data_IF_402023803586
#
_entry.id   IF_402023803586
#
_cell.length_a   1.000
_cell.length_b   1.000
_cell.length_c   1.000
_cell.angle_alpha   90.00
_cell.angle_beta   90.00
_cell.angle_gamma   90.00
#
_symmetry.space_group_name_H-M   'P 1'
#
loop_
_entity.id
_entity.type
_entity.pdbx_description
1 polymer ?
#
# COMPACT_ATOMS: atom_id res chain seq x y z
N UNK A 1 -27.79 -23.53 7.14
CA UNK A 1 -26.79 -23.28 8.30
C UNK A 1 -26.25 -22.23 8.53
N UNK A 2 -27.17 -21.55 8.99
CA UNK A 2 -26.39 -19.49 9.90
C UNK A 2 -26.03 -19.60 10.63
N UNK A 3 -24.83 -18.79 10.57
CA UNK A 3 -24.00 -18.97 12.01
C UNK A 3 -24.31 -17.06 12.08
N UNK A 4 -25.29 -17.30 13.03
CA UNK A 4 -24.97 -16.50 14.31
C UNK A 4 -24.16 -15.79 14.83
N UNK A 5 -24.12 -14.59 14.87
CA UNK A 5 -23.10 -14.01 16.14
C UNK A 5 -23.76 -13.10 16.67
N UNK A 6 -23.31 -13.42 18.37
CA UNK A 6 -24.28 -12.33 19.00
C UNK A 6 -23.28 -11.48 19.72
N UNK A 7 -23.53 -10.56 19.48
CA UNK A 7 -23.30 -9.02 20.73
C UNK A 7 -23.31 -9.37 22.04
N UNK A 8 -21.83 -9.77 22.82
CA UNK A 8 -22.08 -9.16 24.25
C UNK A 8 -21.28 -8.03 24.01
N UNK A 9 -21.56 -7.29 25.02
CA UNK A 9 -21.25 -6.40 25.93
C UNK A 9 -21.10 -6.26 26.78
N UNK A 10 -19.99 -6.09 27.93
CA UNK A 10 -19.90 -5.57 29.36
C UNK A 10 -18.66 -5.44 29.26
N UNK A 11 -18.74 -3.98 29.89
CA UNK A 11 -17.59 -3.01 31.03
C UNK A 11 -17.24 -3.77 31.89
N UNK A 12 -15.86 -3.57 32.20
CA UNK A 12 -14.84 -2.66 33.77
C UNK A 12 -13.57 -2.42 33.25
N UNK A 13 -13.18 -1.29 33.89
CA UNK A 13 -12.14 -0.71 33.63
C UNK A 13 -10.65 -1.26 34.75
N UNK A 14 -9.72 -0.40 33.64
CA UNK A 14 -8.65 -0.28 34.53
C UNK A 14 -7.66 0.80 33.74
N UNK A 15 -7.92 2.07 34.71
CA UNK A 15 -7.38 3.43 34.06
C UNK A 15 -5.56 3.53 34.71
N UNK A 16 -4.79 2.97 33.74
CA UNK A 16 -2.92 3.64 33.95
C UNK A 16 -2.50 4.48 33.27
N UNK A 17 -2.49 5.79 34.01
CA UNK A 17 -2.03 7.57 33.55
C UNK A 17 -0.48 6.61 33.65
N UNK A 18 -0.03 6.65 32.35
CA UNK A 18 1.77 7.26 32.74
C UNK A 18 1.97 8.64 31.89
N UNK A 19 1.70 9.71 32.61
CA UNK A 19 2.48 10.98 32.01
C UNK A 19 3.57 10.42 32.92
N UNK A 20 4.76 10.45 31.70
CA UNK A 20 6.57 10.71 32.22
C UNK A 20 7.41 11.11 30.79
N UNK A 21 7.53 12.19 30.94
CA UNK A 21 8.86 13.23 30.40
C UNK A 21 9.45 12.44 29.30
N UNK A 22 9.79 13.57 28.09
CA UNK A 22 10.58 13.68 27.66
C UNK A 22 12.28 13.93 28.18
N UNK A 23 13.13 12.03 27.91
CA UNK A 23 14.30 12.32 28.19
C UNK A 23 15.06 11.37 26.84
N UNK A 24 16.15 12.04 26.31
CA UNK A 24 16.39 11.19 25.65
C UNK A 24 16.92 10.00 25.53
N UNK A 25 16.26 8.77 25.27
CA UNK A 25 16.71 7.61 25.44
C UNK A 25 16.49 7.41 24.27
N UNK A 26 17.18 5.81 23.82
CA UNK A 26 17.79 5.27 22.53
C UNK A 26 15.98 4.87 22.15
N UNK A 27 15.34 5.37 21.05
CA UNK A 27 14.04 4.82 20.68
C UNK A 27 14.07 2.95 20.19
N UNK A 28 15.26 2.76 19.64
CA UNK A 28 15.26 1.22 19.36
C UNK A 28 15.62 0.15 20.63
N UNK A 29 15.26 1.13 22.26
CA UNK A 29 15.64 0.06 23.48
C UNK A 29 14.58 -1.40 23.76
N UNK A 30 13.35 -0.97 23.36
CA UNK A 30 12.23 -1.52 23.14
C UNK A 30 12.17 -2.87 21.82
N UNK A 31 13.09 -2.49 20.90
CA UNK A 31 12.84 -3.70 19.69
C UNK A 31 13.40 -5.14 19.97
N UNK A 32 13.30 -6.04 19.53
CA UNK A 32 13.69 -7.33 18.86
C UNK A 32 15.19 -7.57 18.46
N UNK A 33 15.92 -8.25 19.30
CA UNK A 33 17.06 -7.86 19.11
C UNK A 33 17.73 -8.03 17.30
N UNK A 34 17.01 -8.65 16.74
CA UNK A 34 17.28 -8.75 15.18
C UNK A 34 16.90 -7.59 14.68
N UNK A 35 15.83 -6.89 15.00
CA UNK A 35 15.14 -5.58 14.88
C UNK A 35 16.38 -4.43 15.29
N UNK A 36 16.68 -4.61 16.50
CA UNK A 36 17.58 -3.57 16.99
C UNK A 36 18.99 -3.49 16.23
N UNK A 37 19.46 -4.65 15.86
CA UNK A 37 20.54 -5.19 14.95
C UNK A 37 20.56 -4.33 13.58
N UNK A 38 19.35 -4.53 12.98
CA UNK A 38 19.23 -3.67 11.37
C UNK A 38 19.11 -2.33 11.59
N UNK A 39 17.97 -2.05 12.51
CA UNK A 39 18.07 -0.60 12.67
C UNK A 39 19.42 0.00 12.90
N UNK A 40 20.78 -0.25 13.91
CA UNK A 40 21.58 0.19 14.07
C UNK A 40 22.65 -0.05 12.83
N UNK A 41 22.61 -1.25 11.77
CA UNK A 41 23.06 -1.40 10.65
C UNK A 41 23.05 -0.35 9.28
N UNK A 42 21.95 -0.04 9.36
CA UNK A 42 21.51 1.37 8.45
C UNK A 42 22.33 2.07 8.65
N UNK A 43 22.12 2.40 9.77
CA UNK A 43 22.65 4.29 10.06
C UNK A 43 24.22 3.91 9.74
N UNK A 44 25.22 2.81 9.66
CA UNK A 44 26.25 2.83 9.64
C UNK A 44 26.78 2.95 8.07
N UNK A 45 25.93 2.70 6.57
CA UNK A 45 25.95 2.92 5.15
C UNK A 45 26.15 4.02 4.47
N UNK A 46 25.41 4.93 5.55
CA UNK A 46 24.96 6.34 4.52
C UNK A 46 26.64 6.95 5.10
N UNK A 47 27.35 7.16 5.99
CA UNK A 47 28.41 8.21 5.88
C UNK A 47 29.25 8.26 4.86
N UNK A 48 29.30 7.33 3.30
CA UNK A 48 30.51 7.59 2.44
C UNK A 48 29.65 7.11 1.01
N UNK A 49 29.12 8.95 0.42
CA UNK A 49 29.30 8.62 -0.44
C UNK A 49 29.83 10.25 -1.00
N UNK A 50 31.06 9.84 -1.78
CA UNK A 50 31.38 10.92 -2.15
C UNK A 50 31.44 11.73 -3.27
N UNK A 51 30.73 13.12 -2.90
CA UNK A 51 30.14 14.14 -4.42
C UNK A 51 31.56 13.98 -5.03
N UNK A 52 31.00 13.85 -6.22
CA UNK A 52 31.64 14.14 -6.79
C UNK A 52 31.16 15.39 -8.26
N UNK A 53 32.09 16.83 -7.92
CA UNK A 53 32.15 17.55 -8.32
C UNK A 53 32.32 17.68 -9.62
N UNK A 54 32.30 17.80 -11.20
CA UNK A 54 33.25 17.66 -12.08
C UNK A 54 33.22 18.28 -12.68
N UNK A 55 33.58 19.61 -13.36
CA UNK A 55 33.23 20.69 -14.11
C UNK A 55 34.47 20.12 -15.83
N UNK A 56 33.89 20.99 -16.31
CA UNK A 56 34.43 20.55 -18.00
C UNK A 56 34.26 19.68 -18.68
N UNK A 57 32.83 19.60 -19.93
CA UNK A 57 33.33 19.16 -21.00
C UNK A 57 32.05 20.10 -22.08
N UNK A 58 33.26 21.11 -22.61
CA UNK A 58 33.21 21.29 -23.95
C UNK A 58 31.92 20.81 -24.71
N UNK A 59 31.34 21.60 -25.58
CA UNK A 59 30.03 21.26 -26.31
C UNK A 59 31.03 21.92 -27.92
N UNK A 60 31.03 20.74 -28.84
CA UNK A 60 31.01 21.53 -30.43
C UNK A 60 29.84 21.75 -30.35
N UNK A 61 29.60 23.04 -31.00
CA UNK A 61 28.44 23.47 -31.92
C UNK A 61 28.36 22.67 -32.86
N UNK A 62 27.63 21.62 -33.72
CA UNK A 62 27.28 21.10 -34.85
C UNK A 62 26.06 20.87 -35.26
N UNK A 63 25.46 21.10 -35.91
CA UNK A 63 24.24 20.87 -36.87
C UNK A 63 22.60 20.84 -36.45
N UNK A 64 21.84 22.07 -36.56
CA UNK A 64 20.68 22.05 -36.60
C UNK A 64 20.60 21.29 -37.78
N UNK A 65 19.30 19.90 -37.53
CA UNK A 65 18.59 19.81 -38.11
C UNK A 65 18.64 18.06 -37.21
N UNK A 66 17.62 18.31 -35.88
CA UNK A 66 16.87 17.04 -35.55
C UNK A 66 16.28 17.01 -34.00
N UNK A 67 16.04 18.42 -33.71
CA UNK A 67 15.87 18.81 -32.50
C UNK A 67 14.58 18.32 -32.06
N UNK A 68 13.38 18.44 -32.56
CA UNK A 68 11.91 17.93 -32.90
C UNK A 68 11.78 16.40 -31.78
N UNK A 69 12.47 15.71 -33.19
CA UNK A 69 12.27 13.97 -32.91
C UNK A 69 13.38 13.58 -31.47
N UNK A 70 13.94 14.01 -31.17
CA UNK A 70 14.79 13.60 -29.94
C UNK A 70 14.25 14.08 -29.00
N UNK A 71 13.49 15.30 -28.81
CA UNK A 71 12.57 15.90 -27.69
C UNK A 71 11.29 15.38 -27.72
N UNK A 72 10.56 14.84 -28.51
CA UNK A 72 9.70 13.84 -28.28
C UNK A 72 9.76 12.98 -27.88
N UNK A 73 11.04 11.88 -28.16
CA UNK A 73 11.35 10.26 -27.63
C UNK A 73 11.55 10.50 -26.16
N UNK A 74 12.16 11.68 -25.59
CA UNK A 74 12.82 12.10 -24.08
C UNK A 74 11.68 12.65 -23.35
N UNK A 75 10.44 13.42 -24.05
CA UNK A 75 9.53 13.75 -22.90
C UNK A 75 8.58 12.11 -22.90
N UNK A 76 8.38 11.18 -24.11
CA UNK A 76 7.69 10.14 -24.30
C UNK A 76 8.15 9.31 -22.99
N UNK A 77 9.33 8.92 -22.90
CA UNK A 77 10.24 8.78 -21.93
C UNK A 77 9.57 8.75 -20.33
N UNK A 78 9.90 10.51 -20.17
CA UNK A 78 8.90 11.15 -19.61
C UNK A 78 8.06 10.47 -18.43
N UNK A 79 6.97 10.64 -19.74
CA UNK A 79 5.44 10.41 -19.46
C UNK A 79 5.25 8.81 -19.08
N UNK A 80 6.15 8.12 -19.48
CA UNK A 80 5.90 6.34 -19.11
C UNK A 80 6.63 6.20 -18.09
N UNK A 81 8.03 6.55 -17.94
CA UNK A 81 8.35 6.84 -16.40
C UNK A 81 7.49 7.09 -15.37
N UNK A 82 7.16 8.10 -15.55
CA UNK A 82 6.36 8.78 -14.18
C UNK A 82 4.72 7.83 -13.95
N UNK A 83 4.28 7.43 -15.31
CA UNK A 83 3.17 6.65 -15.41
C UNK A 83 3.48 5.08 -14.51
N UNK A 84 4.85 4.35 -14.61
CA UNK A 84 5.06 3.53 -14.43
C UNK A 84 5.20 3.78 -12.89
N UNK A 85 5.86 4.88 -12.19
CA UNK A 85 5.71 5.06 -10.77
C UNK A 85 4.17 5.40 -10.20
N UNK A 86 3.46 6.02 -10.80
CA UNK A 86 2.07 6.06 -10.10
C UNK A 86 1.66 4.62 -10.28
N UNK A 87 1.49 3.70 -11.30
CA UNK A 87 1.53 2.65 -11.01
C UNK A 87 1.47 1.63 -9.79
N UNK A 88 2.77 1.59 -9.29
CA UNK A 88 3.58 0.90 -8.53
C UNK A 88 2.80 1.98 -6.85
N UNK A 89 2.82 2.87 -7.41
CA UNK A 89 2.13 3.92 -6.05
C UNK A 89 0.90 3.37 -5.57
N UNK A 90 -0.25 3.31 -7.08
CA UNK A 90 -1.65 2.70 -7.01
C UNK A 90 -1.33 1.48 -6.23
N UNK A 91 -0.31 0.20 -6.51
CA UNK A 91 -0.64 -0.83 -6.32
C UNK A 91 -0.54 -1.16 -4.78
N UNK A 92 0.87 -0.26 -4.46
CA UNK A 92 1.36 -0.25 -3.10
C UNK A 92 0.07 0.06 -1.80
N UNK A 93 -0.46 1.33 -2.27
CA UNK A 93 -1.56 1.46 -1.68
C UNK A 93 -3.13 0.95 -1.52
N UNK A 94 -2.97 0.39 -2.81
CA UNK A 94 -4.20 -0.62 -3.02
C UNK A 94 -4.12 -2.03 -1.85
N UNK A 95 -2.93 -2.60 -2.01
CA UNK A 95 -2.40 -3.43 -0.65
C UNK A 95 -2.43 -3.42 0.48
N UNK A 96 -2.14 -1.61 0.99
CA UNK A 96 -2.04 -1.54 1.99
C UNK A 96 -3.17 -1.43 2.43
N UNK A 97 -4.69 -1.03 2.40
CA UNK A 97 -5.87 -0.58 2.04
C UNK A 97 -6.28 -2.05 2.33
N UNK A 98 -6.20 -3.35 1.19
CA UNK A 98 -6.64 -4.22 1.32
C UNK A 98 -5.71 -5.31 2.52
N UNK A 99 -4.82 -4.59 3.50
CA UNK A 99 -4.06 -5.85 3.72
C UNK A 99 -4.94 -6.93 5.33
N UNK A 100 -6.26 -6.02 5.68
CA UNK A 100 -6.98 -7.29 6.03
C UNK A 100 -7.28 -8.74 5.27
N UNK A 101 -7.64 -8.42 3.69
CA UNK A 101 -8.10 -9.55 3.17
C UNK A 101 -6.86 -10.65 2.76
N UNK A 102 -5.45 -9.45 2.45
CA UNK A 102 -4.03 -10.26 2.18
C UNK A 102 -3.94 -11.31 3.85
N UNK A 103 -4.23 -10.77 4.68
CA UNK A 103 -4.16 -11.56 6.20
C UNK A 103 -5.05 -12.89 5.92
N UNK A 104 -6.52 -12.66 5.96
CA UNK A 104 -7.11 -14.15 6.03
C UNK A 104 -6.58 -14.74 4.82
N UNK A 105 -5.93 -14.07 3.71
CA UNK A 105 -5.99 -15.47 2.79
C UNK A 105 -4.32 -16.09 3.69
N UNK A 106 -3.66 -15.27 3.92
CA UNK A 106 -2.23 -16.12 4.36
C UNK A 106 -2.76 -16.55 5.70
N UNK A 107 -3.83 -16.45 6.40
CA UNK A 107 -4.37 -17.30 7.23
C UNK A 107 -4.85 -18.38 7.12
N UNK A 108 -5.85 -18.84 5.48
CA UNK A 108 -6.22 -19.68 5.14
C UNK A 108 -4.58 -20.63 4.77
N UNK A 109 -3.91 -20.41 4.27
CA UNK A 109 -2.56 -21.13 3.43
C UNK A 109 -2.28 -21.61 4.95
N UNK A 110 -1.80 -20.77 6.06
CA UNK A 110 -1.00 -21.33 7.49
C UNK A 110 -1.76 -21.73 8.19
N UNK A 111 -3.05 -21.73 8.91
CA UNK A 111 -3.86 -22.46 9.02
C UNK A 111 -5.12 -23.27 8.88
N UNK A 112 -5.77 -22.81 7.54
CA UNK A 112 -6.75 -23.39 6.89
C UNK A 112 -6.84 -24.99 7.10
N UNK A 113 -7.88 -25.37 6.41
CA UNK A 113 -8.15 -26.97 6.46
C UNK A 113 -7.70 -28.09 4.95
N UNK A 114 -7.36 -28.49 5.20
CA UNK A 114 -6.08 -29.24 4.05
C UNK A 114 -7.52 -29.04 2.74
N UNK A 115 -8.36 -29.42 2.95
CA UNK A 115 -9.38 -28.99 1.80
C UNK A 115 -9.43 -27.69 1.29
N UNK A 116 -9.41 -26.84 2.11
CA UNK A 116 -9.18 -25.34 1.51
C UNK A 116 -7.89 -24.77 0.83
N UNK A 117 -6.74 -25.58 1.44
CA UNK A 117 -5.64 -25.61 0.76
C UNK A 117 -5.93 -25.90 -0.68
N UNK A 118 -6.26 -27.74 -0.95
CA UNK A 118 -6.30 -28.23 -1.90
C UNK A 118 -7.36 -27.39 -2.85
N UNK A 119 -7.49 -26.46 -2.67
CA UNK A 119 -8.36 -25.49 -3.30
C UNK A 119 -7.69 -24.09 -3.42
N UNK A 120 -6.86 -24.01 -2.84
CA UNK A 120 -6.09 -22.69 -2.82
C UNK A 120 -6.64 -21.86 -2.27
N UNK A 121 -7.10 -22.39 -0.99
CA UNK A 121 -7.59 -20.94 -0.48
C UNK A 121 -8.71 -19.96 -1.44
N UNK A 122 -9.80 -20.30 -2.13
CA UNK A 122 -9.95 -19.63 -3.22
C UNK A 122 -10.98 -18.29 -2.91
N UNK A 123 -11.95 -18.80 -1.65
CA UNK A 123 -13.07 -17.73 -1.29
C UNK A 123 -12.09 -16.50 -0.53
N UNK A 124 -11.30 -16.40 0.55
CA UNK A 124 -10.43 -15.41 0.88
C UNK A 124 -9.88 -15.13 -0.56
N UNK A 125 -9.19 -15.79 -1.12
CA UNK A 125 -8.17 -15.28 -2.51
C UNK A 125 -9.20 -14.42 -3.31
N UNK A 126 -10.40 -14.93 -3.49
CA UNK A 126 -11.09 -14.03 -4.37
C UNK A 126 -11.42 -12.67 -3.54
N UNK A 127 -11.77 -12.76 -2.56
CA UNK A 127 -12.15 -11.62 -1.52
C UNK A 127 -10.73 -10.46 -1.68
N UNK A 128 -9.68 -10.98 -1.51
CA UNK A 128 -8.30 -10.25 -1.74
C UNK A 128 -8.69 -9.68 -2.98
N UNK A 129 -8.90 -10.26 -3.97
CA UNK A 129 -8.56 -9.89 -5.46
C UNK A 129 -9.70 -8.58 -5.63
N UNK A 130 -10.79 -8.83 -5.37
CA UNK A 130 -11.67 -8.28 -5.50
C UNK A 130 -11.41 -7.01 -4.79
N UNK A 131 -11.21 -6.80 -3.37
CA UNK A 131 -10.44 -5.34 -2.92
C UNK A 131 -9.55 -5.10 -3.36
N UNK A 132 -8.44 -5.86 -4.11
CA UNK A 132 -7.41 -4.85 -4.77
C UNK A 132 -7.76 -3.98 -6.47
N UNK A 133 -8.94 -4.98 -6.82
CA UNK A 133 -9.23 -4.17 -7.98
C UNK A 133 -10.42 -3.09 -7.83
N UNK A 134 -11.09 -2.80 -6.84
CA UNK A 134 -12.12 -1.93 -6.26
C UNK A 134 -11.22 -1.08 -5.45
N UNK A 135 -10.07 -1.28 -4.99
CA UNK A 135 -9.29 0.00 -4.71
C UNK A 135 -8.23 0.52 -5.46
N UNK A 136 -7.76 -0.09 -6.28
CA UNK A 136 -7.01 0.33 -7.04
C UNK A 136 -8.10 1.48 -8.43
N UNK A 137 -9.24 0.66 -8.79
CA UNK A 137 -10.37 2.26 -9.43
C UNK A 137 -10.33 2.95 -8.63
N UNK A 138 -10.52 3.06 -7.41
CA UNK A 138 -10.86 4.09 -6.32
C UNK A 138 -9.64 5.15 -6.29
N UNK A 139 -8.51 4.71 -5.74
CA UNK A 139 -7.11 5.34 -6.34
C UNK A 139 -7.47 6.12 -7.24
N UNK A 140 -7.79 5.46 -8.37
CA UNK A 140 -7.20 6.31 -9.77
C UNK A 140 -8.03 7.07 -9.95
N UNK A 141 -9.70 6.85 -9.74
CA UNK A 141 -10.74 7.79 -9.58
C UNK A 141 -10.61 9.33 -8.84
N UNK A 142 -9.53 9.30 -7.52
CA UNK A 142 -9.84 10.16 -6.36
C UNK A 142 -8.62 10.56 -6.81
N UNK A 143 -7.31 10.35 -7.80
CA UNK A 143 -5.96 11.26 -8.59
C UNK A 143 -4.88 10.87 -7.10
N UNK A 144 -5.24 9.37 -6.95
CA UNK A 144 -3.88 8.88 -5.84
C UNK A 144 -2.45 8.83 -6.79
N UNK A 145 -1.67 9.41 -5.95
CA UNK A 145 -0.36 9.52 -6.48
C UNK A 145 -0.01 10.73 -7.90
N UNK A 146 -0.59 11.32 -8.06
CA UNK A 146 -0.84 12.49 -9.01
C UNK A 146 0.11 13.35 -9.04
N UNK A 147 0.65 13.73 -10.00
CA UNK A 147 1.85 14.89 -10.22
C UNK A 147 1.24 16.41 -9.07
N UNK A 148 1.27 16.85 -8.17
CA UNK A 148 1.06 18.07 -7.30
C UNK A 148 0.79 17.57 -6.04
N UNK A 149 0.22 15.96 -6.12
CA UNK A 149 -0.35 15.89 -4.54
C UNK A 149 0.80 16.23 -3.83
N UNK A 150 0.32 16.39 -2.30
CA UNK A 150 1.05 16.46 -1.42
C UNK A 150 1.13 14.93 -0.38
N UNK A 151 1.85 14.40 0.34
CA UNK A 151 1.75 13.28 1.10
C UNK A 151 0.44 13.12 1.74
N UNK A 152 0.04 14.45 2.70
CA UNK A 152 -1.52 14.82 3.28
C UNK A 152 -2.62 14.12 2.55
N UNK A 153 -2.16 14.98 0.72
CA UNK A 153 -3.89 14.60 -0.05
C UNK A 153 -3.58 13.49 0.16
N UNK A 154 -2.44 12.80 -0.54
CA UNK A 154 -2.47 11.78 -0.63
C UNK A 154 -2.68 10.47 0.30
N UNK A 155 -2.45 10.78 1.47
CA UNK A 155 -3.18 10.07 2.86
C UNK A 155 -4.92 10.22 2.86
N UNK A 156 -5.34 11.28 2.64
CA UNK A 156 -6.54 11.59 2.39
C UNK A 156 -7.70 10.78 1.62
N UNK A 157 -6.67 10.63 0.44
CA UNK A 157 -7.10 9.85 -0.74
C UNK A 157 -7.17 8.09 -0.51
N UNK A 158 -6.25 8.20 0.30
CA UNK A 158 -6.09 6.69 0.38
C UNK A 158 -6.93 5.91 1.50
N UNK A 159 -7.51 6.86 2.43
CA UNK A 159 -8.65 7.20 3.16
C UNK A 159 -9.84 6.90 2.81
N UNK A 160 -10.00 7.41 1.80
CA UNK A 160 -11.43 8.18 1.13
C UNK A 160 -11.80 6.62 -0.10
N UNK A 161 -10.34 5.82 -0.25
CA UNK A 161 -10.65 4.76 -1.47
C UNK A 161 -10.62 4.02 -0.45
N UNK A 162 -10.27 3.48 0.63
CA UNK A 162 -10.56 2.17 1.76
C UNK A 162 -12.24 2.21 2.00
N UNK A 163 -13.37 3.63 2.40
CA UNK A 163 -14.03 3.78 2.71
C UNK A 163 -14.69 3.34 1.70
N UNK A 164 -14.40 3.79 0.78
CA UNK A 164 -15.29 3.35 -0.84
C UNK A 164 -15.28 1.85 -1.46
N UNK A 165 -14.46 2.00 -1.17
CA UNK A 165 -13.99 -0.03 -1.53
C UNK A 165 -14.87 -0.82 -0.54
N UNK A 166 -15.25 -0.50 0.97
CA UNK A 166 -15.74 -1.37 1.67
C UNK A 166 -17.44 -1.33 1.43
N UNK A 167 -18.30 -0.15 1.24
CA UNK A 167 -19.22 -0.07 0.49
C UNK A 167 -19.57 -0.73 -0.50
N UNK A 168 -18.78 -0.83 -1.59
CA UNK A 168 -18.90 -1.41 -2.96
C UNK A 168 -18.75 -3.03 -2.90
N UNK A 169 -17.52 -3.40 -1.71
CA UNK A 169 -18.15 -5.17 -1.82
C UNK A 169 -19.37 -5.03 -0.53
N UNK A 170 -18.91 -4.78 0.06
CA UNK A 170 -20.77 -4.76 1.14
C UNK A 170 -21.63 -4.89 0.71
N UNK A 171 -21.64 -4.03 -1.01
CA UNK A 171 -22.73 -4.28 -1.93
C UNK A 171 -23.22 -5.54 -2.60
N UNK A 172 -21.96 -5.66 -2.89
CA UNK A 172 -22.11 -6.82 -3.71
C UNK A 172 -22.17 -8.04 -3.45
N UNK A 173 -21.76 -8.10 -1.53
CA UNK A 173 -21.88 -9.16 -1.03
C UNK A 173 -23.48 -9.63 -0.84
N UNK A 174 -24.28 -8.35 -0.68
CA UNK A 174 -25.51 -8.52 -0.36
C UNK A 174 -26.04 -9.30 -1.75
N UNK A 175 -25.77 -8.72 -2.71
CA UNK A 175 -26.37 -9.12 -3.76
C UNK A 175 -26.14 -10.60 -4.41
N UNK A 176 -25.14 -10.84 -3.96
CA UNK A 176 -24.50 -12.51 -4.01
C UNK A 176 -25.69 -13.10 -3.19
N UNK A 177 -25.82 -12.43 -1.85
CA UNK A 177 -26.73 -13.58 -0.65
C UNK A 177 -28.63 -13.51 -1.22
N UNK A 178 -28.95 -12.60 -1.83
CA UNK A 178 -29.77 -12.44 -2.65
C UNK A 178 -30.41 -13.10 -3.59
N UNK A 179 -29.30 -13.25 -4.70
CA UNK A 179 -29.14 -14.29 -5.77
C UNK A 179 -29.24 -15.64 -4.80
N UNK A 180 -28.47 -16.31 -4.18
CA UNK A 180 -28.21 -17.31 -3.25
C UNK A 180 -29.86 -17.80 -2.26
N UNK A 181 -30.18 -17.07 -2.02
CA UNK A 181 -31.77 -17.19 -1.22
C UNK A 181 -32.50 -17.18 -2.14
N UNK A 182 -32.25 -16.62 -3.45
CA UNK A 182 -33.71 -16.82 -4.61
C UNK A 182 -33.15 -18.13 -5.15
N UNK A 183 -32.66 -18.84 -5.35
CA UNK A 183 -32.15 -19.94 -5.96
C UNK A 183 -32.56 -21.25 -5.03
#
# INVERSE_FOLDING_TARGET
>A
MSWFWSSSSSSDGETKKHGGTSSKGDVYADLDPELQAFARASTKEQADVPVQSGSDRQVPLNSASSTDEQSLGEELSRVISSSKSRKAQINAGAMFNCAIAEYELNECFTSGSWWDKSKLCEPQKNAFWDCLESNKKALKILGYAETGNTDAQNVKILEVADDLCLKELAARRLEKQEKENAS
#
